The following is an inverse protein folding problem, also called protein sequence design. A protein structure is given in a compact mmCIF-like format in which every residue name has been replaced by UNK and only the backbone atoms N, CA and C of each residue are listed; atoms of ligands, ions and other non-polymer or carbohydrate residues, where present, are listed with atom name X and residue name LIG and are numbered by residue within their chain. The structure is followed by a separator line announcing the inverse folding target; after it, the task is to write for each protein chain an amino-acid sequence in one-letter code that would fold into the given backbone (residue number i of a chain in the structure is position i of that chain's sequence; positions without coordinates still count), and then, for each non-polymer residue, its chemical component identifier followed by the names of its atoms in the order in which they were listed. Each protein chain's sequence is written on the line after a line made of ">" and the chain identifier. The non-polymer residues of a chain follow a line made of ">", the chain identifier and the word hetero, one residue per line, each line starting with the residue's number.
data_IF_112368521830
#
_entry.id   IF_112368521830
#
_cell.length_a   1.000
_cell.length_b   1.000
_cell.length_c   1.000
_cell.angle_alpha   90.00
_cell.angle_beta   90.00
_cell.angle_gamma   90.00
#
_symmetry.space_group_name_H-M   'P 1'
#
loop_
_entity.id
_entity.type
_entity.pdbx_description
1 polymer ?
#
# COMPACT_ATOMS: atom_id res chain seq x y z
N UNK A 1 -26.20 -14.77 5.10
CA UNK A 1 -25.65 -16.01 5.54
C UNK A 1 -24.55 -15.43 6.79
N UNK A 2 -25.39 -16.49 7.94
CA UNK A 2 -24.84 -15.73 9.58
C UNK A 2 -23.19 -16.30 9.83
N UNK A 3 -22.90 -17.62 9.06
CA UNK A 3 -21.28 -18.46 9.04
C UNK A 3 -21.02 -18.70 7.80
N UNK A 4 -19.82 -18.73 7.61
CA UNK A 4 -19.12 -19.59 6.39
C UNK A 4 -18.24 -20.55 6.70
N UNK A 5 -17.69 -21.53 6.78
CA UNK A 5 -16.96 -22.45 7.25
C UNK A 5 -15.92 -22.03 6.26
N UNK A 6 -14.66 -22.31 7.00
CA UNK A 6 -13.65 -22.07 6.48
C UNK A 6 -12.69 -23.53 6.03
N UNK A 7 -11.55 -23.47 4.51
CA UNK A 7 -11.00 -25.14 4.80
C UNK A 7 -10.44 -25.14 5.98
N UNK A 8 -9.00 -24.03 6.78
CA UNK A 8 -8.57 -24.18 8.15
C UNK A 8 -8.26 -22.73 8.27
N UNK A 9 -7.85 -22.67 9.31
CA UNK A 9 -7.53 -20.97 10.22
C UNK A 9 -6.75 -20.51 9.31
N UNK A 10 -5.91 -19.74 9.88
CA UNK A 10 -4.16 -19.66 9.91
C UNK A 10 -3.46 -20.45 8.62
N UNK A 11 -3.34 -21.55 9.58
CA UNK A 11 -2.47 -22.76 8.85
C UNK A 11 -3.52 -23.83 8.89
N UNK A 12 -2.86 -24.91 7.83
CA UNK A 12 -3.51 -26.03 7.56
C UNK A 12 -4.02 -27.51 9.07
N UNK A 13 -3.37 -27.01 10.10
CA UNK A 13 -3.63 -27.61 11.35
C UNK A 13 -4.60 -27.52 12.28
N UNK A 14 -5.20 -25.83 11.97
CA UNK A 14 -6.08 -25.16 13.10
C UNK A 14 -7.30 -25.22 12.03
N UNK A 15 -7.86 -26.37 12.74
CA UNK A 15 -9.41 -27.21 12.76
C UNK A 15 -10.17 -27.10 13.61
N UNK A 16 -11.43 -26.83 13.49
CA UNK A 16 -12.14 -26.88 12.46
C UNK A 16 -11.86 -24.93 12.22
N UNK A 17 -12.58 -24.06 11.42
CA UNK A 17 -12.20 -22.56 11.36
C UNK A 17 -13.56 -22.21 10.56
N UNK A 18 -14.04 -21.27 10.74
CA UNK A 18 -15.41 -20.52 10.21
C UNK A 18 -15.15 -18.82 10.45
N UNK A 19 -16.05 -17.95 9.73
CA UNK A 19 -16.35 -16.52 9.82
C UNK A 19 -17.48 -16.36 10.41
N UNK A 20 -17.85 -15.90 11.31
CA UNK A 20 -19.62 -15.52 12.07
C UNK A 20 -19.86 -14.05 12.69
N UNK A 21 -21.09 -13.56 12.17
CA UNK A 21 -21.34 -12.55 13.23
C UNK A 21 -21.64 -13.11 14.74
N UNK A 22 -21.06 -12.32 15.75
CA UNK A 22 -21.00 -12.70 17.38
C UNK A 22 -22.57 -12.61 17.54
N UNK A 23 -23.22 -11.74 17.26
CA UNK A 23 -24.63 -11.52 17.33
C UNK A 23 -25.69 -12.35 16.50
N UNK A 24 -25.28 -13.11 15.88
CA UNK A 24 -25.63 -14.01 15.07
C UNK A 24 -26.67 -13.55 14.05
N UNK A 25 -26.43 -12.31 13.34
CA UNK A 25 -26.39 -11.38 12.58
C UNK A 25 -26.02 -12.01 11.10
N UNK A 26 -26.51 -11.77 9.85
CA UNK A 26 -25.57 -11.86 8.32
C UNK A 26 -24.34 -11.53 8.90
N UNK A 27 -23.15 -12.02 7.76
CA UNK A 27 -22.31 -11.35 7.49
C UNK A 27 -22.03 -10.56 6.59
N UNK A 28 -21.85 -8.94 6.41
CA UNK A 28 -21.80 -7.84 5.74
C UNK A 28 -21.41 -8.42 4.58
N UNK A 29 -20.78 -9.54 3.90
CA UNK A 29 -20.01 -9.82 2.54
C UNK A 29 -20.94 -10.96 1.92
N UNK A 30 -21.00 -11.05 0.67
CA UNK A 30 -21.60 -11.87 -0.24
C UNK A 30 -20.23 -12.16 -0.89
N UNK A 31 -20.37 -13.79 -1.12
CA UNK A 31 -19.28 -14.45 -1.73
C UNK A 31 -19.78 -14.70 -3.61
N UNK A 32 -19.64 -14.18 -4.43
CA UNK A 32 -19.80 -13.82 -5.73
C UNK A 32 -19.28 -14.93 -6.42
N UNK A 33 -18.14 -15.66 -6.06
CA UNK A 33 -17.05 -16.54 -6.73
C UNK A 33 -15.93 -16.73 -5.37
N UNK A 34 -15.57 -18.12 -6.14
CA UNK A 34 -14.54 -18.70 -5.47
C UNK A 34 -14.47 -19.06 -3.73
N UNK A 35 -13.46 -19.57 -3.08
CA UNK A 35 -13.63 -19.61 -1.94
C UNK A 35 -12.49 -19.09 -1.23
N UNK A 36 -12.89 -18.25 -0.62
CA UNK A 36 -11.89 -17.57 0.33
C UNK A 36 -11.01 -17.75 1.59
N UNK A 37 -10.38 -17.99 2.10
CA UNK A 37 -9.77 -18.53 3.17
C UNK A 37 -9.79 -17.13 4.60
N UNK A 38 -9.15 -17.97 5.19
CA UNK A 38 -9.13 -16.93 6.88
C UNK A 38 -8.22 -15.59 6.53
N UNK A 39 -7.14 -16.01 6.10
CA UNK A 39 -5.83 -15.11 5.95
C UNK A 39 -7.09 -13.91 5.03
N UNK A 40 -7.24 -14.57 3.64
CA UNK A 40 -7.93 -13.98 2.51
C UNK A 40 -9.44 -12.79 3.20
N UNK A 41 -9.87 -13.35 4.23
CA UNK A 41 -11.17 -12.28 5.21
C UNK A 41 -10.15 -11.38 5.79
N UNK A 42 -9.28 -11.40 6.59
CA UNK A 42 -8.33 -10.96 6.93
C UNK A 42 -7.88 -9.42 6.53
N UNK A 43 -7.75 -9.93 5.15
CA UNK A 43 -7.08 -9.05 4.35
C UNK A 43 -8.23 -8.03 3.60
N UNK A 44 -9.04 -8.98 3.26
CA UNK A 44 -10.49 -8.23 2.90
C UNK A 44 -10.99 -7.21 3.52
N UNK A 45 -11.49 -7.36 5.07
CA UNK A 45 -12.32 -6.35 5.92
C UNK A 45 -11.15 -5.12 6.22
N UNK A 46 -10.10 -5.59 6.37
CA UNK A 46 -8.42 -4.55 6.70
C UNK A 46 -8.39 -3.41 5.74
N UNK A 47 -8.35 -3.95 4.36
CA UNK A 47 -8.31 -3.39 3.34
C UNK A 47 -9.55 -2.28 2.88
N UNK A 48 -10.73 -3.25 2.78
CA UNK A 48 -11.81 -2.66 2.38
C UNK A 48 -12.00 -1.25 3.54
N UNK A 49 -12.07 -1.59 4.73
CA UNK A 49 -11.82 -0.45 5.19
C UNK A 49 -10.87 0.94 5.21
N UNK A 50 -9.81 0.34 4.54
CA UNK A 50 -8.48 1.80 4.28
C UNK A 50 -9.30 2.00 3.41
N UNK A 51 -9.56 1.89 1.97
CA UNK A 51 -10.21 2.13 0.93
C UNK A 51 -11.52 3.05 1.07
N UNK A 52 -12.51 2.56 2.06
CA UNK A 52 -13.43 3.28 2.39
C UNK A 52 -13.05 4.64 3.42
N UNK A 53 -12.23 4.58 4.07
CA UNK A 53 -12.01 5.71 4.75
C UNK A 53 -11.06 6.99 3.88
N UNK A 54 -10.40 6.24 2.66
CA UNK A 54 -9.68 6.86 2.01
C UNK A 54 -10.61 7.89 1.24
N UNK A 55 -11.30 6.81 0.66
CA UNK A 55 -12.75 7.56 -0.44
C UNK A 55 -13.15 8.66 1.14
N UNK A 56 -13.84 8.30 1.52
CA UNK A 56 -14.44 9.65 2.69
C UNK A 56 -13.47 10.72 2.83
N UNK A 57 -12.01 10.66 3.16
CA UNK A 57 -11.34 11.57 3.51
C UNK A 57 -11.32 12.52 2.10
N UNK A 58 -10.99 11.81 1.20
CA UNK A 58 -10.39 12.53 -0.33
C UNK A 58 -11.43 12.45 -0.93
N UNK A 59 -12.15 12.06 -1.08
CA UNK A 59 -13.48 12.62 -2.27
C UNK A 59 -13.06 11.87 -3.71
N UNK A 60 -12.27 11.15 -3.46
CA UNK A 60 -11.82 10.03 -4.45
C UNK A 60 -11.97 8.45 -4.66
N UNK A 61 -12.55 7.88 -5.81
CA UNK A 61 -12.23 6.27 -5.57
C UNK A 61 -10.86 6.19 -5.13
N UNK A 62 -10.62 4.94 -4.21
CA UNK A 62 -9.82 4.45 -3.45
C UNK A 62 -9.20 2.86 -3.86
N UNK A 63 -7.96 2.22 -4.00
CA UNK A 63 -7.72 0.65 -4.30
C UNK A 63 -7.07 0.42 -3.09
N UNK A 64 -6.43 -0.60 -2.51
CA UNK A 64 -5.52 -1.02 -1.53
C UNK A 64 -4.92 -2.59 -2.63
N UNK A 65 -4.14 -3.06 -2.15
CA UNK A 65 -2.94 -3.95 -2.05
C UNK A 65 -2.81 -4.61 -1.06
N UNK A 66 -3.22 -5.69 -0.56
CA UNK A 66 -2.88 -5.93 1.00
C UNK A 66 -2.48 -6.92 1.17
N UNK A 67 -1.76 -7.63 1.77
CA UNK A 67 -0.75 -8.84 1.86
C UNK A 67 -0.56 -8.98 3.38
N UNK A 68 -0.71 -10.41 4.28
CA UNK A 68 -0.19 -10.53 5.48
C UNK A 68 -0.99 -9.44 6.15
N UNK A 69 -2.21 -9.10 6.33
CA UNK A 69 -2.87 -8.01 7.21
C UNK A 69 -1.85 -6.73 7.02
N UNK A 70 -1.13 -6.21 6.13
CA UNK A 70 -1.22 -5.38 5.87
C UNK A 70 -0.82 -4.95 4.31
N UNK A 71 -1.40 -3.41 4.23
CA UNK A 71 -0.59 -3.07 3.03
C UNK A 71 0.41 -2.90 2.53
N UNK A 72 0.28 -3.64 0.71
CA UNK A 72 1.79 -3.17 -0.03
C UNK A 72 1.59 -2.14 -0.59
N UNK A 73 0.57 -1.34 -0.67
CA UNK A 73 0.29 -0.30 -1.43
C UNK A 73 -1.18 0.16 -1.55
N UNK A 74 -1.48 1.32 -1.50
CA UNK A 74 -2.58 2.10 -1.87
C UNK A 74 -2.81 3.32 -2.35
N UNK A 75 -3.94 3.85 -2.81
CA UNK A 75 -3.71 5.14 -3.81
C UNK A 75 -5.35 5.90 -4.32
N UNK A 76 -5.15 6.87 -4.60
CA UNK A 76 -6.69 7.27 -4.76
C UNK A 76 -6.94 7.75 -6.43
N UNK A 77 -7.42 7.85 -7.07
CA UNK A 77 -8.05 8.11 -8.34
C UNK A 77 -7.16 8.71 -9.31
N UNK A 78 -6.38 9.32 -9.58
CA UNK A 78 -5.23 10.08 -9.92
C UNK A 78 -4.95 9.94 -11.18
N UNK A 79 -5.26 10.40 -12.44
CA UNK A 79 -4.21 10.07 -13.79
C UNK A 79 -2.99 9.15 -13.99
N UNK A 80 -2.80 8.82 -14.67
CA UNK A 80 -0.96 7.72 -14.82
C UNK A 80 -0.83 8.70 -16.18
N UNK A 81 0.48 9.38 -15.89
CA UNK A 81 1.48 9.94 -16.65
C UNK A 81 2.08 8.53 -17.63
N UNK A 82 2.65 9.20 -18.34
CA UNK A 82 2.96 7.43 -19.49
C UNK A 82 4.51 7.15 -18.71
N UNK A 83 4.80 8.09 -17.57
CA UNK A 83 6.18 7.32 -16.58
C UNK A 83 5.59 5.98 -15.85
N UNK A 84 4.91 6.48 -15.23
CA UNK A 84 4.09 5.29 -14.34
C UNK A 84 3.03 3.92 -15.29
N UNK A 85 2.63 4.90 -16.57
CA UNK A 85 1.97 3.75 -17.46
C UNK A 85 3.06 2.83 -18.41
N UNK A 86 4.34 3.41 -18.51
CA UNK A 86 5.57 2.26 -18.69
C UNK A 86 5.96 1.24 -17.38
N UNK A 87 5.83 1.96 -16.21
CA UNK A 87 6.34 1.34 -14.84
C UNK A 87 5.10 0.13 -14.32
N UNK A 88 4.02 0.52 -14.68
CA UNK A 88 2.43 -0.26 -14.81
C UNK A 88 2.16 -1.36 -15.59
N UNK A 89 3.28 -1.54 -16.91
CA UNK A 89 2.99 -2.28 -17.73
C UNK A 89 1.74 -1.81 -18.65
N UNK A 90 1.40 -1.01 -18.32
CA UNK A 90 -0.20 -0.58 -19.11
C UNK A 90 0.17 0.42 -20.64
N UNK A 91 -0.08 -0.56 -21.39
CA UNK A 91 -0.08 0.16 -22.93
C UNK A 91 -1.13 1.65 -23.24
N UNK A 92 -0.23 2.40 -23.97
CA UNK A 92 -0.72 3.82 -24.14
C UNK A 92 -2.32 4.11 -24.51
N UNK A 93 -2.57 2.47 -25.59
CA UNK A 93 -4.12 2.84 -25.82
C UNK A 93 -4.88 2.47 -24.90
N UNK A 94 -4.80 2.18 -23.38
CA UNK A 94 -5.58 1.46 -22.89
C UNK A 94 -6.43 2.72 -21.83
N UNK A 95 -7.50 2.73 -22.39
CA UNK A 95 -8.96 3.56 -21.27
C UNK A 95 -8.51 3.47 -20.06
N UNK A 96 -8.72 4.09 -18.50
CA UNK A 96 -8.65 3.68 -17.36
C UNK A 96 -9.69 4.54 -16.85
N UNK A 97 -10.57 4.14 -16.48
CA UNK A 97 -11.19 4.91 -15.44
C UNK A 97 -10.85 5.69 -13.82
N UNK A 98 -11.08 6.18 -13.36
CA UNK A 98 -10.48 6.47 -11.94
C UNK A 98 -10.08 5.60 -10.77
N UNK A 99 -10.82 4.49 -11.14
CA UNK A 99 -11.06 3.70 -10.18
C UNK A 99 -9.60 2.51 -10.47
N UNK A 100 -9.65 2.78 -12.38
CA UNK A 100 -8.52 1.41 -12.62
C UNK A 100 -7.52 2.31 -12.24
N UNK A 101 -7.07 3.81 -12.21
CA UNK A 101 -5.92 4.75 -12.27
C UNK A 101 -5.82 4.04 -10.95
N UNK A 102 -6.60 4.30 -9.30
CA UNK A 102 -6.38 3.70 -8.38
C UNK A 102 -5.42 2.59 -7.85
N UNK A 103 -6.06 1.36 -8.70
CA UNK A 103 -5.54 0.32 -8.42
C UNK A 103 -4.70 -0.01 -9.03
N UNK A 104 -4.20 0.77 -10.19
CA UNK A 104 -2.65 0.77 -10.92
C UNK A 104 -2.23 1.02 -10.25
N UNK A 105 -2.21 2.22 -9.31
CA UNK A 105 -1.32 3.15 -8.21
C UNK A 105 -1.11 2.28 -7.43
N UNK A 106 -2.14 1.85 -6.19
CA UNK A 106 -1.69 0.84 -4.98
C UNK A 106 -1.52 -0.58 -5.75
N UNK A 107 -1.68 -1.18 -6.60
CA UNK A 107 -0.53 -2.25 -6.67
C UNK A 107 0.52 -1.93 -7.48
N UNK A 108 1.13 -0.78 -8.22
CA UNK A 108 2.06 -0.26 -8.68
C UNK A 108 3.27 0.77 -7.64
N UNK A 109 2.64 0.60 -6.38
CA UNK A 109 3.50 1.13 -4.91
C UNK A 109 4.60 -0.17 -4.61
N UNK A 110 3.81 -1.34 -4.83
CA UNK A 110 5.32 -2.34 -4.47
C UNK A 110 4.90 -4.00 -4.92
N UNK A 111 4.97 -3.72 -6.24
CA UNK A 111 5.34 -4.67 -7.37
C UNK A 111 5.54 -5.74 -7.04
N UNK A 112 6.76 -6.15 -6.03
CA UNK A 112 6.93 -7.35 -5.64
C UNK A 112 5.89 -7.82 -4.46
N UNK A 113 5.57 -7.37 -3.24
CA UNK A 113 4.77 -7.07 -2.64
C UNK A 113 3.58 -7.53 -2.74
N UNK A 114 2.88 -7.06 -4.17
CA UNK A 114 1.39 -7.59 -4.55
C UNK A 114 1.34 -8.29 -5.30
N UNK A 115 2.34 -9.52 -5.34
CA UNK A 115 2.35 -10.51 -5.99
C UNK A 115 1.26 -11.24 -5.16
N UNK A 116 0.05 -11.99 -5.73
CA UNK A 116 -0.90 -12.60 -5.25
C UNK A 116 -1.43 -11.98 -3.75
N UNK A 117 -1.33 -10.79 -3.69
CA UNK A 117 -2.31 -10.01 -2.87
C UNK A 117 -3.82 -10.08 -2.78
N UNK A 118 -4.56 -9.08 -1.49
CA UNK A 118 -6.19 -9.11 -1.64
C UNK A 118 -6.13 -7.85 -2.26
N UNK A 119 -7.33 -7.33 -3.28
CA UNK A 119 -7.46 -6.16 -3.43
C UNK A 119 -8.64 -5.91 -2.74
N UNK A 120 -8.76 -4.19 -2.60
CA UNK A 120 -9.66 -3.66 -2.02
C UNK A 120 -10.42 -2.40 -3.29
N UNK A 121 -10.93 -2.30 -3.31
CA UNK A 121 -11.64 -1.27 -3.86
C UNK A 121 -13.09 -0.18 -3.23
N UNK A 122 -12.67 0.89 -3.58
CA UNK A 122 -13.79 1.92 -2.90
C UNK A 122 -15.37 1.56 -3.03
N UNK A 123 -15.63 1.32 -4.67
CA UNK A 123 -16.47 1.91 -5.62
C UNK A 123 -16.88 0.25 -6.16
N UNK A 124 -17.75 0.11 -6.56
CA UNK A 124 -18.34 -0.50 -7.68
C UNK A 124 -17.50 -0.84 -8.89
N UNK A 125 -16.22 -2.36 -8.83
CA UNK A 125 -15.44 -2.33 -10.22
C UNK A 125 -16.01 -2.36 -10.97
N UNK A 126 -15.48 -1.45 -11.76
CA UNK A 126 -15.80 -1.67 -13.37
C UNK A 126 -15.00 -2.25 -14.48
N UNK A 127 -15.38 -2.64 -15.65
CA UNK A 127 -15.24 -3.28 -16.69
C UNK A 127 -13.33 -2.94 -16.88
N UNK A 128 -13.33 -1.36 -16.61
CA UNK A 128 -11.61 -0.50 -17.08
C UNK A 128 -10.69 -1.54 -15.86
N UNK A 129 -11.11 -1.82 -14.38
CA UNK A 129 -10.45 -2.22 -13.31
C UNK A 129 -10.39 -3.30 -13.49
N UNK A 130 -11.73 -4.12 -13.67
CA UNK A 130 -11.44 -5.85 -13.98
C UNK A 130 -10.47 -6.09 -15.42
N UNK A 131 -10.06 -5.29 -16.24
CA UNK A 131 -9.24 -5.74 -17.02
C UNK A 131 -8.01 -5.68 -16.74
N UNK A 132 -7.69 -4.60 -15.90
CA UNK A 132 -6.42 -4.54 -15.01
C UNK A 132 -6.31 -5.28 -14.60
N UNK A 133 -6.85 -6.26 -13.57
CA UNK A 133 -7.09 -6.85 -12.33
C UNK A 133 -6.89 -8.81 -13.15
N UNK A 134 -7.38 -9.47 -14.32
CA UNK A 134 -7.26 -9.43 -15.15
C UNK A 134 -5.84 -10.64 -15.22
N UNK A 135 -4.93 -9.42 -15.90
CA UNK A 135 -3.46 -9.69 -15.88
C UNK A 135 -2.58 -9.74 -14.79
N UNK A 136 -3.08 -9.36 -13.78
CA UNK A 136 -2.34 -9.50 -12.48
C UNK A 136 -2.24 -10.51 -11.57
N UNK A 137 -1.36 -11.39 -10.57
CA UNK A 137 -1.77 -12.19 -9.76
C UNK A 137 -2.34 -12.01 -8.34
N UNK A 138 -3.07 -12.29 -8.19
CA UNK A 138 -3.58 -11.77 -6.90
C UNK A 138 -4.67 -13.07 -6.30
N UNK A 139 -4.71 -13.16 -5.34
CA UNK A 139 -5.66 -14.15 -4.69
C UNK A 139 -7.20 -13.35 -4.37
N UNK A 140 -7.31 -12.48 -4.47
CA UNK A 140 -8.83 -12.09 -4.42
C UNK A 140 -9.56 -10.62 -4.75
N UNK A 141 -10.45 -10.36 -4.36
CA UNK A 141 -11.00 -9.06 -4.74
C UNK A 141 -12.30 -8.73 -3.56
N UNK A 142 -12.19 -7.69 -2.77
CA UNK A 142 -13.51 -7.02 -2.46
C UNK A 142 -13.73 -5.55 -2.74
N UNK A 143 -14.87 -5.45 -3.00
CA UNK A 143 -15.73 -4.00 -3.31
C UNK A 143 -17.11 -3.98 -2.96
N UNK A 144 -17.95 -2.83 -3.04
CA UNK A 144 -19.12 -2.87 -2.53
C UNK A 144 -19.77 -3.85 -3.73
N UNK A 145 -19.52 -3.47 -5.01
CA UNK A 145 -20.51 -4.11 -5.99
C UNK A 145 -19.79 -4.56 -6.96
N UNK A 146 -20.09 -4.54 -8.55
CA UNK A 146 -19.20 -5.02 -9.20
C UNK A 146 -20.47 -5.10 -10.68
N UNK A 147 -20.18 -4.80 -12.10
CA UNK A 147 -20.55 -4.62 -12.80
C UNK A 147 -20.79 -5.75 -13.51
N UNK A 148 -21.68 -6.31 -14.22
CA UNK A 148 -21.65 -7.57 -14.96
C UNK A 148 -20.69 -7.81 -15.73
N UNK A 149 -20.25 -7.39 -16.37
CA UNK A 149 -18.86 -7.36 -17.50
C UNK A 149 -17.90 -7.32 -16.79
N UNK A 150 -17.58 -6.40 -15.79
CA UNK A 150 -16.56 -6.81 -14.89
C UNK A 150 -16.46 -8.29 -13.95
N UNK A 151 -17.51 -8.02 -13.49
CA UNK A 151 -17.70 -9.74 -12.37
C UNK A 151 -17.67 -11.03 -13.51
N UNK A 152 -18.04 -11.17 -14.51
CA UNK A 152 -17.46 -12.12 -15.45
C UNK A 152 -15.93 -11.93 -16.18
N UNK A 153 -15.32 -11.10 -16.18
CA UNK A 153 -14.21 -11.43 -16.47
C UNK A 153 -13.32 -11.27 -15.63
N UNK A 154 -13.29 -10.97 -13.85
CA UNK A 154 -13.01 -11.62 -12.63
C UNK A 154 -13.56 -13.20 -11.94
N UNK A 155 -14.91 -13.75 -12.07
CA UNK A 155 -14.43 -15.41 -12.48
C UNK A 155 -14.62 -16.00 -13.52
N UNK A 156 -13.53 -15.30 -14.44
CA UNK A 156 -12.66 -16.13 -16.03
C UNK A 156 -11.06 -16.58 -14.99
N UNK A 157 -10.79 -15.71 -14.26
CA UNK A 157 -9.37 -15.58 -13.43
C UNK A 157 -9.76 -17.09 -12.72
N UNK A 158 -8.20 -17.70 -12.70
CA UNK A 158 -7.68 -18.96 -12.00
C UNK A 158 -8.46 -19.64 -12.40
N UNK A 159 -8.92 -20.10 -13.66
CA UNK A 159 -10.01 -21.35 -14.45
C UNK A 159 -11.17 -21.15 -13.31
N UNK A 160 -11.97 -19.86 -13.03
CA UNK A 160 -13.08 -20.24 -12.10
C UNK A 160 -12.76 -19.79 -11.25
N UNK A 161 -11.62 -20.32 -10.40
CA UNK A 161 -11.72 -20.19 -8.88
C UNK A 161 -11.40 -19.37 -8.11
N UNK A 162 -11.44 -17.96 -8.74
CA UNK A 162 -10.82 -16.40 -8.12
C UNK A 162 -11.56 -16.11 -7.29
N UNK A 163 -10.91 -15.77 -6.25
CA UNK A 163 -12.36 -14.98 -5.11
C UNK A 163 -13.02 -13.55 -4.82
N UNK A 164 -13.97 -13.63 -5.16
CA UNK A 164 -14.51 -12.61 -5.42
C UNK A 164 -15.64 -12.05 -4.46
N UNK A 165 -15.46 -11.01 -4.10
CA UNK A 165 -16.76 -10.98 -2.70
C UNK A 165 -17.24 -9.16 -2.48
N UNK A 166 -18.56 -9.48 -2.96
CA UNK A 166 -19.29 -8.17 -2.56
C UNK A 166 -19.13 -7.59 -0.98
N UNK A 167 -18.88 -6.41 -0.44
CA UNK A 167 -19.19 -6.23 0.75
C UNK A 167 -20.60 -5.27 0.72
N UNK A 168 -21.45 -5.22 1.90
CA UNK A 168 -22.32 -3.99 2.53
C UNK A 168 -21.88 -2.73 2.20
N UNK A 169 -21.74 -1.99 1.72
CA UNK A 169 -20.74 -0.41 1.99
C UNK A 169 -21.96 0.07 3.43
N UNK A 170 -22.95 -0.20 3.51
CA UNK A 170 -23.35 0.95 4.56
C UNK A 170 -23.29 0.26 6.30
N UNK A 171 -23.00 -1.30 5.89
CA UNK A 171 -22.74 -1.71 7.03
C UNK A 171 -21.52 -0.59 7.88
N UNK A 172 -22.12 -0.84 9.48
CA UNK A 172 -21.30 -0.60 10.30
C UNK A 172 -20.93 -1.55 11.56
N UNK A 173 -19.68 -1.77 11.47
CA UNK A 173 -19.65 -2.66 12.95
C UNK A 173 -19.32 -2.16 14.11
N UNK A 174 -19.92 -3.29 15.23
CA UNK A 174 -19.91 -2.74 16.78
C UNK A 174 -19.23 -1.83 17.39
N UNK A 175 -19.23 -1.18 18.18
CA UNK A 175 -18.42 0.75 18.70
C UNK A 175 -17.74 -0.54 19.73
N UNK A 176 -17.62 -1.46 20.04
CA UNK A 176 -16.80 -2.68 20.86
C UNK A 176 -16.25 -3.49 19.98
N UNK A 177 -14.96 -3.69 20.60
CA UNK A 177 -14.27 -5.00 19.39
C UNK A 177 -13.15 -5.79 20.68
N UNK A 178 -13.57 -6.96 20.15
CA UNK A 178 -12.98 -8.03 20.76
C UNK A 178 -12.12 -9.17 20.57
N UNK A 179 -10.88 -9.46 20.85
CA UNK A 179 -9.54 -10.20 20.83
C UNK A 179 -9.00 -11.20 22.05
N UNK A 180 -8.89 -12.20 21.78
CA UNK A 180 -9.12 -13.48 22.34
C UNK A 180 -7.35 -14.51 22.28
N UNK A 181 -6.32 -14.39 23.72
CA UNK A 181 -5.42 -14.10 22.98
C UNK A 181 -5.11 -15.17 24.62
N UNK A 182 -4.07 -16.25 24.11
CA UNK A 182 -4.21 -17.45 25.65
C UNK A 182 -5.61 -17.60 26.25
N UNK A 183 -6.60 -17.59 25.49
CA UNK A 183 -8.13 -17.69 26.53
C UNK A 183 -8.51 -16.51 27.24
N UNK A 184 -7.55 -15.30 27.11
CA UNK A 184 -7.79 -13.92 27.81
C UNK A 184 -8.38 -13.20 26.84
N UNK A 185 -9.61 -12.84 27.00
CA UNK A 185 -10.24 -11.73 25.84
C UNK A 185 -10.31 -10.66 26.26
N UNK A 186 -9.68 -9.18 25.29
CA UNK A 186 -9.62 -8.32 25.15
C UNK A 186 -10.54 -7.28 24.72
N UNK A 187 -10.68 -6.17 25.04
CA UNK A 187 -12.12 -5.81 24.80
C UNK A 187 -12.07 -4.29 24.80
N UNK A 188 -11.89 -3.49 23.68
CA UNK A 188 -11.88 -1.89 23.64
C UNK A 188 -12.74 -1.37 22.60
N UNK A 189 -12.66 -0.01 22.70
CA UNK A 189 -13.17 0.82 21.15
C UNK A 189 -12.74 0.59 20.21
N UNK A 190 -13.80 0.12 19.11
CA UNK A 190 -13.13 0.42 17.94
C UNK A 190 -12.64 1.71 17.26
N UNK A 191 -11.32 1.35 16.81
CA UNK A 191 -10.90 2.65 16.13
C UNK A 191 -11.71 3.02 14.97
N UNK A 192 -12.63 3.81 15.25
CA UNK A 192 -13.54 4.69 13.74
C UNK A 192 -12.93 6.15 13.84
N UNK A 193 -11.83 6.50 14.63
CA UNK A 193 -11.64 7.88 14.07
C UNK A 193 -11.06 7.91 12.59
N UNK A 194 -11.89 9.34 12.36
CA UNK A 194 -11.71 10.03 11.11
C UNK A 194 -10.46 11.00 11.05
N UNK A 195 -9.52 10.77 9.87
CA UNK A 195 -8.68 11.43 10.03
C UNK A 195 -8.54 12.57 8.60
N UNK A 196 -8.74 13.46 8.66
CA UNK A 196 -8.87 14.44 7.81
C UNK A 196 -7.93 15.62 7.89
N UNK A 197 -7.51 17.06 6.74
CA UNK A 197 -6.72 17.66 7.36
C UNK A 197 -6.77 18.57 8.20
N UNK A 198 -8.03 19.14 8.28
CA UNK A 198 -8.49 20.14 9.38
C UNK A 198 -7.88 19.00 11.21
N UNK A 199 -8.20 17.76 10.94
CA UNK A 199 -8.29 17.16 12.33
C UNK A 199 -6.78 16.67 12.72
N UNK A 200 -5.51 16.43 11.67
CA UNK A 200 -4.15 16.59 11.72
C UNK A 200 -3.55 17.26 11.33
N UNK A 201 -3.78 17.72 10.88
CA UNK A 201 -2.47 19.16 10.14
C UNK A 201 -2.47 20.20 10.18
N UNK A 202 -2.95 20.63 11.62
CA UNK A 202 -3.17 21.81 12.21
C UNK A 202 -2.07 22.39 12.99
N UNK A 203 -1.59 21.69 13.39
CA UNK A 203 -0.54 21.99 14.52
C UNK A 203 1.45 21.31 13.98
N UNK A 204 1.57 22.30 12.90
CA UNK A 204 2.77 22.86 12.67
C UNK A 204 3.66 23.17 13.13
N UNK A 205 4.72 21.85 13.57
CA UNK A 205 5.88 22.55 14.35
C UNK A 205 7.03 23.05 14.17
N UNK A 206 7.53 22.92 13.15
CA UNK A 206 8.56 23.40 12.22
C UNK A 206 8.37 24.42 12.02
N UNK A 207 10.08 25.24 11.72
CA UNK A 207 10.18 26.55 11.00
C UNK A 207 9.28 26.78 9.82
N UNK A 208 9.59 25.92 9.15
CA UNK A 208 8.64 26.07 7.60
C UNK A 208 7.55 25.46 7.61
N UNK A 209 6.20 26.29 7.76
CA UNK A 209 5.29 26.32 8.10
C UNK A 209 4.49 25.92 6.60
N UNK A 210 4.61 25.83 5.22
CA UNK A 210 4.56 25.15 4.12
C UNK A 210 4.03 24.16 3.77
N UNK A 211 2.98 23.65 3.91
CA UNK A 211 2.95 22.41 3.41
C UNK A 211 1.51 22.64 2.02
N UNK A 212 2.19 21.73 0.86
CA UNK A 212 1.14 22.12 -0.33
C UNK A 212 -0.14 21.19 -0.26
N UNK A 213 -1.14 21.59 -1.00
CA UNK A 213 -2.64 20.52 -0.95
C UNK A 213 -2.26 19.74 -1.34
N UNK A 214 -1.53 19.22 -2.72
CA UNK A 214 -0.66 18.00 -2.71
C UNK A 214 -0.34 17.10 -1.84
N UNK A 215 0.93 17.78 -0.85
CA UNK A 215 1.21 16.80 0.92
C UNK A 215 0.39 16.89 1.45
N UNK A 216 -0.38 17.88 1.63
CA UNK A 216 -1.72 17.82 2.68
C UNK A 216 -2.35 16.49 2.35
N UNK A 217 -3.00 16.43 1.10
CA UNK A 217 -3.40 15.08 0.92
C UNK A 217 -3.02 13.30 1.04
N UNK A 218 -1.59 14.10 0.77
CA UNK A 218 -0.58 12.87 0.65
C UNK A 218 -0.41 12.60 2.26
N UNK A 219 -0.15 13.45 3.49
CA UNK A 219 -0.08 13.21 5.10
C UNK A 219 -1.04 12.39 5.39
N UNK A 220 -2.80 12.82 4.78
CA UNK A 220 -4.12 12.31 5.44
C UNK A 220 -3.91 11.10 4.69
N UNK A 221 -3.57 10.70 3.58
CA UNK A 221 -3.36 9.54 2.92
C UNK A 221 -2.34 8.55 4.04
N UNK A 222 -1.39 9.08 4.01
CA UNK A 222 -0.46 8.33 5.06
C UNK A 222 -0.60 7.96 6.26
N UNK A 223 -1.85 8.90 7.22
CA UNK A 223 -2.23 8.48 8.26
C UNK A 223 -3.34 7.05 8.18
N UNK A 224 -4.15 7.33 7.07
CA UNK A 224 -5.46 6.83 6.64
C UNK A 224 -4.72 5.20 6.45
N UNK A 225 -3.50 4.93 5.98
CA UNK A 225 -2.64 3.83 5.54
C UNK A 225 -2.05 2.95 6.68
N UNK A 226 -1.62 3.45 7.44
CA UNK A 226 -0.60 3.73 8.93
C UNK A 226 -1.74 2.95 9.83
N UNK A 227 -3.29 3.80 9.77
CA UNK A 227 -4.64 2.92 10.74
C UNK A 227 -4.87 1.67 10.41
N UNK A 228 -4.62 1.00 9.75
CA UNK A 228 -4.32 -0.16 9.02
C UNK A 228 -3.28 -0.88 9.16
N UNK A 229 -2.03 -0.39 9.15
CA UNK A 229 -0.61 -1.08 8.63
C UNK A 229 -0.48 -2.07 10.23
N UNK A 230 0.44 -3.15 10.24
CA UNK A 230 0.69 -3.86 11.70
C UNK A 230 1.37 -2.47 12.20
N UNK A 231 1.96 -2.33 13.67
CA UNK A 231 2.80 -1.70 14.09
C UNK A 231 3.79 -2.20 14.46
N UNK A 232 5.70 -1.53 14.50
CA UNK A 232 5.55 0.01 13.91
C UNK A 232 5.70 0.20 12.92
N UNK A 233 4.83 1.14 12.11
CA UNK A 233 4.65 1.61 10.43
C UNK A 233 5.04 3.13 10.31
N UNK A 234 5.52 2.74 9.31
CA UNK A 234 5.80 4.05 8.65
C UNK A 234 5.38 4.20 6.93
N UNK A 235 5.30 5.20 6.45
CA UNK A 235 4.58 5.21 5.16
C UNK A 235 5.49 6.70 4.31
N UNK A 236 5.55 6.02 3.43
CA UNK A 236 6.24 7.33 2.49
C UNK A 236 4.93 7.43 1.29
N UNK A 237 4.55 8.54 1.11
CA UNK A 237 3.22 8.70 -0.47
C UNK A 237 3.88 9.82 -0.99
N UNK A 238 3.24 9.65 -1.84
CA UNK A 238 3.87 10.63 -3.16
C UNK A 238 2.71 10.91 -4.06
N UNK A 239 2.00 11.92 -5.04
CA UNK A 239 1.34 12.12 -6.13
C UNK A 239 -0.22 11.26 -5.72
N UNK A 240 -0.87 11.27 -4.25
CA UNK A 240 -1.81 10.16 -4.22
C UNK A 240 -2.03 8.92 -4.30
N UNK A 241 -0.89 7.85 -4.13
CA UNK A 241 -0.32 6.84 -3.73
C UNK A 241 0.91 6.34 -2.85
N UNK A 242 0.86 5.45 -2.10
CA UNK A 242 1.91 5.01 -1.01
C UNK A 242 2.82 4.69 -2.37
N UNK A 243 4.63 4.86 -1.74
CA UNK A 243 5.57 4.72 -2.60
C UNK A 243 6.60 3.76 -1.33
N UNK A 244 6.18 3.50 -0.28
CA UNK A 244 7.00 2.56 0.18
C UNK A 244 5.80 2.42 1.87
N UNK A 245 5.91 1.62 2.39
CA UNK A 245 4.79 1.52 3.75
C UNK A 245 5.78 -0.24 4.57
N UNK A 246 6.49 0.41 5.69
CA UNK A 246 7.16 -0.11 6.29
C UNK A 246 5.85 -0.60 7.71
N UNK A 247 6.47 -1.95 7.88
CA UNK A 247 4.89 -2.83 8.61
C UNK A 247 5.61 -3.71 9.48
N UNK A 248 5.09 -3.90 11.26
CA UNK A 248 5.49 -4.92 11.76
C UNK A 248 6.69 -4.81 12.57
N UNK A 249 7.35 -3.84 12.53
CA UNK A 249 8.55 -3.70 12.72
C UNK A 249 9.13 -3.02 14.18
N UNK A 250 10.19 -3.70 15.19
CA UNK A 250 10.00 -3.67 16.66
C UNK A 250 10.73 -2.42 16.88
N UNK A 251 11.81 -1.87 15.85
CA UNK A 251 12.14 -0.63 16.07
C UNK A 251 11.79 0.43 15.04
N UNK A 252 11.63 1.58 15.24
CA UNK A 252 11.19 2.85 14.36
C UNK A 252 11.96 2.90 13.14
N UNK A 253 13.29 3.30 13.87
CA UNK A 253 14.17 3.25 12.86
C UNK A 253 14.60 2.08 11.74
N UNK A 254 14.19 1.11 12.11
CA UNK A 254 14.35 0.22 11.37
C UNK A 254 13.33 0.07 10.07
N UNK A 255 11.98 0.67 10.71
CA UNK A 255 10.43 0.56 10.05
C UNK A 255 10.96 1.96 8.95
N UNK A 256 11.80 3.33 9.88
CA UNK A 256 11.88 3.68 8.69
C UNK A 256 12.94 3.65 7.44
N UNK A 257 13.73 3.02 7.92
CA UNK A 257 14.79 2.39 6.35
C UNK A 257 14.19 1.27 5.63
N UNK A 258 13.43 0.29 6.32
CA UNK A 258 12.42 -0.73 5.31
C UNK A 258 11.69 0.46 4.13
N UNK A 259 11.28 1.10 4.89
CA UNK A 259 10.09 1.68 4.28
C UNK A 259 10.57 2.80 2.98
N UNK A 260 11.12 3.70 3.44
CA UNK A 260 12.69 4.16 2.77
C UNK A 260 13.28 3.37 1.82
N UNK A 261 13.33 2.33 1.72
CA UNK A 261 14.08 1.47 0.83
C UNK A 261 13.07 1.10 -0.48
N UNK A 262 11.91 1.34 0.05
CA UNK A 262 10.63 0.69 -0.93
C UNK A 262 10.57 1.73 -1.76
N UNK A 263 10.54 3.20 -1.06
CA UNK A 263 10.18 4.49 -1.51
C UNK A 263 11.40 5.18 -2.81
N UNK A 264 12.53 4.37 -2.11
CA UNK A 264 13.53 4.88 -3.29
C UNK A 264 13.63 3.81 -4.28
N UNK A 265 13.46 2.25 -4.13
CA UNK A 265 13.41 1.11 -5.06
C UNK A 265 11.84 2.10 -6.22
N UNK A 266 10.69 2.75 -5.53
CA UNK A 266 10.29 2.82 -6.44
C UNK A 266 10.36 4.62 -7.56
N UNK A 267 11.07 4.72 -6.89
CA UNK A 267 12.03 6.61 -7.70
C UNK A 267 13.14 5.89 -8.19
N UNK A 268 13.70 4.97 -8.36
CA UNK A 268 14.03 4.09 -9.04
C UNK A 268 14.42 3.63 -10.19
N UNK A 269 12.39 3.15 -10.17
CA UNK A 269 12.08 2.53 -11.71
C UNK A 269 11.35 3.54 -12.38
N UNK A 270 11.88 4.65 -12.19
CA UNK A 270 11.39 5.93 -12.75
C UNK A 270 12.40 6.03 -14.09
N UNK A 271 13.82 5.48 -13.54
CA UNK A 271 15.45 6.00 -14.28
C UNK A 271 14.92 5.52 -16.06
N UNK A 272 15.17 6.31 -16.83
CA UNK A 272 15.64 5.30 -18.08
C UNK A 272 15.65 4.54 -18.48
N UNK A 273 16.95 4.54 -17.76
CA UNK A 273 17.65 3.48 -17.66
C UNK A 273 16.92 2.24 -17.18
N UNK A 274 16.17 1.84 -16.57
CA UNK A 274 15.16 1.44 -16.02
C UNK A 274 14.24 0.68 -16.88
N UNK A 275 13.55 1.99 -17.51
CA UNK A 275 12.21 1.81 -18.24
C UNK A 275 12.35 1.36 -19.38
N UNK A 276 13.48 1.57 -20.02
CA UNK A 276 14.17 1.41 -21.55
C UNK A 276 14.97 -0.73 -21.12
N UNK A 277 14.87 -1.43 -20.06
CA UNK A 277 15.67 -2.43 -20.09
C UNK A 277 14.89 -3.31 -21.46
N UNK A 278 15.91 -3.82 -22.13
CA UNK A 278 15.75 -4.69 -23.05
C UNK A 278 15.24 -6.08 -23.01
N UNK A 279 14.16 -6.00 -22.71
CA UNK A 279 13.25 -7.70 -22.05
C UNK A 279 13.01 -8.14 -23.25
N UNK A 280 13.06 -9.69 -22.95
CA UNK A 280 12.79 -10.11 -23.89
C UNK A 280 11.02 -10.40 -24.46
N UNK A 281 10.47 -10.67 -25.41
CA UNK A 281 8.78 -10.47 -25.13
C UNK A 281 7.88 -11.38 -24.36
N UNK A 282 8.87 -12.61 -24.62
CA UNK A 282 8.17 -13.95 -23.88
C UNK A 282 8.04 -14.27 -22.67
N UNK A 283 8.70 -12.96 -21.67
CA UNK A 283 8.81 -12.45 -20.31
C UNK A 283 7.74 -12.11 -19.95
N UNK A 284 7.00 -13.51 -18.88
CA UNK A 284 5.48 -12.80 -18.10
C UNK A 284 5.73 -11.50 -16.90
N UNK A 285 4.70 -11.00 -16.99
CA UNK A 285 5.14 -9.33 -16.26
C UNK A 285 5.98 -9.82 -15.22
N UNK A 286 4.88 -10.70 -14.25
CA UNK A 286 5.84 -11.09 -12.97
C UNK A 286 7.13 -11.12 -12.48
N UNK A 287 7.64 -11.53 -13.84
CA UNK A 287 9.19 -11.91 -14.08
C UNK A 287 10.16 -10.79 -14.22
N UNK A 288 9.18 -9.91 -14.68
CA UNK A 288 9.74 -8.43 -15.35
C UNK A 288 10.18 -7.61 -14.20
N UNK A 289 8.96 -7.71 -13.66
CA UNK A 289 8.81 -7.09 -11.90
C UNK A 289 9.91 -7.22 -10.91
N UNK A 290 10.53 -9.12 -11.07
CA UNK A 290 11.53 -9.39 -10.49
C UNK A 290 12.72 -9.13 -11.05
N UNK A 291 12.74 -9.09 -12.40
CA UNK A 291 14.36 -9.03 -12.74
C UNK A 291 14.72 -7.23 -12.26
N UNK A 292 13.62 -6.61 -12.74
CA UNK A 292 13.41 -5.05 -12.29
C UNK A 292 14.38 -4.78 -10.70
N UNK A 293 13.95 -5.54 -9.94
CA UNK A 293 13.80 -5.71 -8.62
C UNK A 293 15.13 -5.96 -8.22
N UNK A 294 15.56 -7.34 -8.51
CA UNK A 294 17.08 -7.63 -8.54
C UNK A 294 17.74 -6.71 -9.23
N UNK A 295 17.93 -6.23 -10.49
CA UNK A 295 18.77 -4.97 -11.57
C UNK A 295 18.77 -3.53 -10.40
N UNK A 296 17.82 -3.23 -9.77
CA UNK A 296 18.28 -1.90 -8.96
C UNK A 296 18.28 -2.46 -7.57
N UNK A 297 18.35 -3.32 -7.30
CA UNK A 297 19.11 -4.04 -5.49
C UNK A 297 20.94 -3.91 -5.65
N UNK A 298 20.97 -4.58 -4.95
CA UNK A 298 22.34 -5.15 -4.61
C UNK A 298 22.80 -6.15 -5.18
N UNK A 299 22.31 -7.06 -5.96
CA UNK A 299 22.75 -7.88 -6.78
C UNK A 299 22.26 -8.26 -7.68
N UNK A 300 22.76 -7.25 -8.71
CA UNK A 300 21.92 -7.21 -9.79
C UNK A 300 22.69 -7.98 -11.37
N UNK A 301 24.10 -8.84 -10.66
CA UNK A 301 24.89 -10.23 -11.26
C UNK A 301 23.60 -10.85 -11.63
N UNK A 302 23.04 -11.18 -10.60
CA UNK A 302 21.57 -12.28 -10.35
C UNK A 302 20.89 -12.21 -11.57
N UNK A 303 20.88 -11.41 -12.37
CA UNK A 303 19.79 -11.51 -13.46
C UNK A 303 20.87 -10.50 -14.97
N UNK A 304 21.91 -10.05 -14.68
CA UNK A 304 22.62 -9.15 -15.45
C UNK A 304 23.85 -10.27 -15.88
N UNK A 305 24.51 -11.24 -14.48
CA UNK A 305 25.22 -11.77 -14.50
C UNK A 305 25.55 -12.65 -16.32
N UNK A 306 26.93 -12.59 -16.53
CA UNK A 306 27.58 -13.67 -17.66
C UNK A 306 26.69 -14.32 -18.63
N UNK A 307 26.08 -15.31 -17.49
CA UNK A 307 25.60 -16.99 -17.84
C UNK A 307 24.37 -16.89 -17.76
N UNK A 308 23.74 -15.64 -17.20
CA UNK A 308 22.01 -15.84 -16.80
C UNK A 308 21.42 -14.58 -17.72
N UNK A 309 22.02 -13.28 -18.13
CA UNK A 309 21.24 -12.34 -18.76
C UNK A 309 20.03 -12.85 -19.56
N UNK A 310 20.78 -13.63 -20.39
CA UNK A 310 20.24 -14.19 -21.89
C UNK A 310 18.65 -15.00 -21.58
N UNK A 311 18.65 -15.43 -20.20
CA UNK A 311 17.13 -15.94 -19.85
C UNK A 311 16.11 -14.90 -19.69
N UNK A 312 16.11 -13.78 -19.69
CA UNK A 312 15.29 -11.99 -19.33
C UNK A 312 15.40 -10.94 -20.74
N UNK A 313 16.86 -10.96 -21.19
CA UNK A 313 16.91 -9.73 -21.71
C UNK A 313 17.35 -10.37 -23.13
N UNK A 314 17.17 -9.21 -24.36
CA UNK A 314 17.73 -9.51 -25.54
C UNK A 314 19.09 -9.06 -25.77
N UNK A 315 19.71 -8.35 -25.22
CA UNK A 315 21.24 -7.51 -25.02
C UNK A 315 21.54 -7.96 -23.45
N UNK A 316 22.65 -7.75 -22.95
CA UNK A 316 22.79 -7.61 -21.75
C UNK A 316 22.56 -5.93 -21.24
N UNK A 317 21.66 -5.96 -20.03
CA UNK A 317 22.07 -4.27 -20.04
C UNK A 317 23.21 -3.97 -19.04
N UNK A 318 23.22 -2.72 -18.99
CA UNK A 318 24.86 -2.31 -18.37
C UNK A 318 24.38 -2.05 -17.17
N UNK A 319 25.19 -2.25 -15.99
CA UNK A 319 24.64 -2.16 -14.27
C UNK A 319 24.67 -0.84 -14.44
N UNK A 320 23.58 -0.70 -13.03
CA UNK A 320 23.29 0.93 -12.58
C UNK A 320 24.12 0.98 -11.40
N UNK A 321 25.17 2.20 -11.32
CA UNK A 321 26.44 2.22 -10.20
C UNK A 321 25.18 2.84 -9.20
N UNK A 322 25.80 2.82 -8.11
CA UNK A 322 25.58 3.08 -7.05
C UNK A 322 25.37 4.83 -6.95
N UNK A 323 26.54 5.88 -8.03
CA UNK A 323 26.84 7.19 -7.62
C UNK A 323 25.10 7.08 -8.67
N UNK A 324 24.59 6.74 -10.02
CA UNK A 324 24.06 6.90 -10.61
C UNK A 324 22.55 6.58 -9.70
N UNK A 325 22.36 5.94 -8.94
CA UNK A 325 21.44 5.40 -7.90
C UNK A 325 21.30 6.66 -7.21
N UNK A 326 22.57 7.07 -6.82
CA UNK A 326 22.38 8.13 -5.31
C UNK A 326 22.27 9.63 -6.63
N UNK A 327 22.90 9.58 -7.61
CA UNK A 327 22.49 11.11 -8.15
C UNK A 327 20.84 11.43 -8.90
N UNK A 328 20.16 9.99 -9.02
CA UNK A 328 18.86 10.19 -9.13
C UNK A 328 17.95 10.56 -8.08
N UNK A 329 18.04 9.85 -6.81
CA UNK A 329 17.52 9.74 -5.47
C UNK A 329 17.87 11.77 -5.06
N UNK A 330 19.03 12.13 -5.30
CA UNK A 330 19.48 13.12 -5.20
C UNK A 330 18.40 14.18 -5.66
N UNK A 331 17.46 14.09 -6.61
CA UNK A 331 16.89 15.40 -7.07
C UNK A 331 15.40 14.87 -7.24
N UNK A 332 15.10 13.83 -5.93
CA UNK A 332 13.62 13.45 -5.60
C UNK A 332 13.43 14.52 -4.48
N UNK A 333 12.27 15.10 -4.90
CA UNK A 333 11.86 16.31 -3.46
C UNK A 333 10.30 16.10 -3.68
N UNK A 334 9.60 16.46 -2.53
CA UNK A 334 8.18 16.79 -2.47
C UNK A 334 6.98 15.40 -2.09
N UNK A 335 8.14 13.94 -1.07
CA UNK A 335 7.57 13.25 -1.05
C UNK A 335 7.02 13.60 0.59
N UNK A 336 5.76 12.78 1.20
CA UNK A 336 5.10 13.30 2.30
C UNK A 336 5.41 12.03 2.93
N UNK A 337 5.77 12.04 4.32
CA UNK A 337 5.91 11.25 5.03
C UNK A 337 4.99 10.71 6.41
N UNK A 338 4.22 9.75 7.38
CA UNK A 338 3.17 9.68 7.81
C UNK A 338 4.11 8.47 8.88
N UNK A 339 3.92 8.91 10.32
CA UNK A 339 4.19 7.85 11.32
C UNK A 339 3.01 7.21 12.29
N UNK A 340 3.08 6.24 12.47
CA UNK A 340 2.18 5.91 13.60
C UNK A 340 2.27 6.10 14.95
N UNK A 341 3.70 6.32 15.20
CA UNK A 341 3.70 6.78 16.69
C UNK A 341 4.80 7.78 16.43
N UNK A 342 5.61 8.88 17.58
CA UNK A 342 6.72 9.73 17.59
C UNK A 342 7.54 8.84 17.17
N UNK A 343 8.55 9.90 16.75
CA UNK A 343 9.91 9.74 15.93
C UNK A 343 11.19 10.40 17.27
N UNK A 344 11.85 8.60 17.54
CA UNK A 344 12.55 8.72 19.02
C UNK A 344 14.12 9.49 18.91
N UNK A 345 14.28 10.01 17.61
CA UNK A 345 15.64 10.25 17.32
C UNK A 345 15.75 11.08 15.72
N UNK A 346 16.48 11.85 15.76
CA UNK A 346 16.67 12.58 14.54
C UNK A 346 17.23 11.68 13.43
N UNK A 347 17.59 10.82 13.78
CA UNK A 347 18.39 10.03 12.39
C UNK A 347 16.92 9.13 11.55
N UNK A 348 15.61 9.28 12.03
CA UNK A 348 14.41 8.78 11.60
C UNK A 348 14.29 10.22 10.68
N UNK A 349 14.42 10.96 10.74
CA UNK A 349 14.31 12.08 9.88
C UNK A 349 15.58 12.38 8.68
N UNK A 350 16.72 11.86 9.31
CA UNK A 350 17.87 11.89 7.68
C UNK A 350 18.06 10.81 6.94
N UNK A 351 16.88 9.77 7.61
CA UNK A 351 17.25 8.66 6.60
C UNK A 351 15.44 9.06 5.53
N UNK A 352 14.67 9.86 6.18
CA UNK A 352 13.48 10.55 5.55
C UNK A 352 14.71 11.28 4.23
N UNK A 353 14.63 12.17 4.53
CA UNK A 353 15.52 13.27 3.56
C UNK A 353 16.09 12.40 2.63
N UNK A 354 16.95 11.36 2.80
CA UNK A 354 17.27 10.61 1.78
C UNK A 354 16.71 10.48 0.44
N UNK A 355 14.47 10.38 0.91
CA UNK A 355 14.05 10.02 -0.14
C UNK A 355 13.29 10.62 -0.39
N UNK A 356 13.85 12.00 -0.39
CA UNK A 356 13.01 13.55 -0.75
C UNK A 356 11.68 13.94 -0.02
N UNK A 357 11.69 13.40 1.19
CA UNK A 357 10.62 13.85 2.19
C UNK A 357 10.82 15.10 2.53
N UNK A 358 9.71 16.23 2.34
CA UNK A 358 10.10 17.25 2.66
C UNK A 358 8.61 17.96 3.52
N UNK A 359 7.53 16.93 3.48
CA UNK A 359 6.73 16.75 4.93
C UNK A 359 6.10 15.73 5.37
N UNK A 360 6.02 16.02 6.64
CA UNK A 360 5.81 14.88 7.96
C UNK A 360 4.85 14.89 8.56
N UNK A 361 4.17 14.06 9.25
CA UNK A 361 3.51 14.09 10.30
C UNK A 361 3.49 13.02 10.86
N UNK A 362 3.55 12.90 12.32
CA UNK A 362 3.36 11.92 13.24
C UNK A 362 2.49 12.67 14.75
N UNK A 363 2.48 11.73 15.52
CA UNK A 363 1.60 11.92 17.03
C UNK A 363 2.30 13.55 18.28
N UNK A 364 4.02 13.61 17.72
CA UNK A 364 4.44 13.87 18.46
C UNK A 364 4.24 13.53 19.94
N UNK A 365 5.20 13.98 21.20
CA UNK A 365 4.88 13.32 22.96
C UNK A 365 5.77 12.89 23.20
N UNK A 366 7.13 12.53 22.31
CA UNK A 366 8.56 12.34 22.43
C UNK A 366 9.29 13.27 23.50
N UNK A 367 9.61 13.01 24.36
CA UNK A 367 11.06 13.68 25.31
C UNK A 367 11.87 14.44 24.45
N UNK A 368 12.23 14.16 23.39
CA UNK A 368 12.98 14.58 22.42
C UNK A 368 12.31 14.95 21.08
N UNK A 369 11.59 15.43 21.26
CA UNK A 369 10.31 16.35 20.09
C UNK A 369 11.49 17.39 19.20
N UNK A 370 11.96 18.12 20.53
CA UNK A 370 12.66 19.28 20.01
C UNK A 370 13.88 19.09 18.72
N UNK A 371 14.77 17.70 19.36
CA UNK A 371 15.96 17.16 18.32
C UNK A 371 15.41 16.65 17.27
N UNK A 372 13.85 16.17 17.06
CA UNK A 372 13.40 16.15 16.07
C UNK A 372 13.31 16.82 14.73
N UNK A 373 12.61 18.09 15.73
CA UNK A 373 11.90 19.37 15.14
C UNK A 373 13.44 20.40 14.80
N UNK A 374 14.41 20.13 15.10
CA UNK A 374 15.86 20.55 14.91
C UNK A 374 16.11 20.13 13.81
N UNK A 375 15.64 18.68 13.37
CA UNK A 375 16.97 17.95 13.00
C UNK A 375 15.51 18.27 11.19
N UNK A 376 14.29 18.18 10.78
CA UNK A 376 13.34 19.17 10.33
C UNK A 376 14.05 20.29 9.89
N UNK A 377 13.82 21.65 10.66
CA UNK A 377 14.34 22.80 10.55
C UNK A 377 15.59 22.60 9.51
N UNK A 378 17.08 21.95 10.15
CA UNK A 378 17.88 22.14 9.49
C UNK A 378 17.80 21.81 7.83
N UNK A 379 16.64 21.10 7.41
CA UNK A 379 16.37 20.37 6.12
C UNK A 379 15.32 21.31 5.29
N UNK A 380 14.74 22.15 5.95
CA UNK A 380 13.37 23.00 5.41
C UNK A 380 12.38 22.24 5.68
N UNK A 381 12.52 20.76 5.85
CA UNK A 381 10.86 19.75 6.31
C UNK A 381 9.90 20.70 7.11
N UNK A 382 8.61 20.78 6.51
CA UNK A 382 7.36 20.75 7.22
C UNK A 382 7.36 19.35 7.67
N UNK A 383 6.84 19.74 9.34
CA UNK A 383 6.69 18.95 10.34
C UNK A 383 5.50 19.54 10.98
N UNK A 384 3.88 18.53 11.16
CA UNK A 384 2.78 18.92 11.84
C UNK A 384 2.60 17.22 13.04
N UNK A 385 2.36 18.00 13.94
CA UNK A 385 1.95 16.85 15.27
C UNK A 385 0.43 16.44 15.35
N UNK A 386 0.20 15.45 14.79
CA UNK A 386 -1.49 15.29 14.58
C UNK A 386 -1.86 14.84 16.15
N UNK A 387 -0.93 14.47 17.27
CA UNK A 387 -1.15 14.00 18.60
C UNK A 387 -1.76 12.80 18.72
N UNK A 388 -2.30 12.00 17.84
CA UNK A 388 -3.08 10.78 18.04
C UNK A 388 -1.62 9.17 17.51
N UNK A 389 -1.78 8.68 18.18
CA UNK A 389 -1.33 7.20 17.95
C UNK A 389 -1.68 6.49 17.49
N UNK A 390 -1.51 5.71 16.22
CA UNK A 390 -2.15 4.55 15.38
C UNK A 390 -2.02 3.37 15.38
N UNK A 391 -1.69 3.29 16.93
CA UNK A 391 -1.16 1.21 16.80
C UNK A 391 -2.10 0.69 16.27
N UNK A 392 -1.85 -0.90 15.35
CA UNK A 392 -2.47 -1.65 15.03
C UNK A 392 -1.96 -2.92 15.57
N UNK A 393 -2.20 -3.71 15.97
CA UNK A 393 -1.75 -4.77 16.40
C UNK A 393 -2.78 -6.33 16.11
#
# INVERSE_FOLDING_TARGET
>A
MNEFQLKYGTNPNQKPARIYMADGSDLPVTILNGRPGYINFLDAFNSYQLVRDLKKALGLPAAASFKHVSPAGAAVGLSLDDTLRKMYHIAPEVELSPLACAYARARGADRMSSFGDWIALSDVCDLSTAKLIQHEVSDGIIAPGYDDDALEVLKSKKKGGYAVVAIDPDYTPAPLETRTVFGVTFEQGRQDLEISDETMLQNIVTENKVISDEQRRDLVMSLIVLKYTQSNSVCYVQGGQTIGVGAGQQSRVHCTRLAGQKADNWQLRHMPKVLELPFRDDIAKPNRDNAIDVYIGDTPEDVIGEDVWAETFTRRPEPLTAEEKRAWLDKVTGVSLGSDAFFPFGDNIERARRSGVTAIVEPGGSIRDSQVIDTCNKYGIAMAFCGIRLFHH
#
